data_IF_827384061363
#
_entry.id   IF_827384061363
#
_cell.length_a   1.000
_cell.length_b   1.000
_cell.length_c   1.000
_cell.angle_alpha   90.00
_cell.angle_beta   90.00
_cell.angle_gamma   90.00
#
_symmetry.space_group_name_H-M   'P 1'
#
loop_
_entity.id
_entity.type
_entity.pdbx_description
1 polymer ?
#
# COMPACT_ATOMS: atom_id res chain seq x y z
N UNK A 1 -26.20 -4.93 26.84
CA UNK A 1 -25.90 -5.62 26.89
C UNK A 1 -26.03 -5.77 24.87
N UNK A 2 -26.92 -4.83 24.30
CA UNK A 2 -27.62 -4.54 23.02
C UNK A 2 -26.53 -4.90 21.83
N UNK A 3 -25.61 -3.61 22.34
CA UNK A 3 -24.97 -2.91 21.54
C UNK A 3 -23.22 -3.86 21.02
N UNK A 4 -23.10 -4.60 22.16
CA UNK A 4 -22.47 -5.54 22.23
C UNK A 4 -22.05 -6.53 21.21
N UNK A 5 -23.23 -6.94 21.33
CA UNK A 5 -23.60 -8.10 20.06
C UNK A 5 -23.52 -7.92 18.61
N UNK A 6 -24.00 -6.79 18.64
CA UNK A 6 -24.12 -5.44 16.94
C UNK A 6 -23.09 -5.82 16.65
N UNK A 7 -22.06 -5.08 17.78
CA UNK A 7 -20.29 -5.06 17.49
C UNK A 7 -19.45 -6.40 16.74
N UNK A 8 -19.95 -7.63 17.96
CA UNK A 8 -19.73 -8.52 17.16
C UNK A 8 -19.95 -9.39 16.61
N UNK A 9 -21.33 -9.17 15.96
CA UNK A 9 -21.95 -9.67 14.65
C UNK A 9 -21.14 -9.06 13.37
N UNK A 10 -20.96 -7.39 13.82
CA UNK A 10 -20.37 -6.78 12.54
C UNK A 10 -18.82 -7.42 11.97
N UNK A 11 -17.97 -7.34 13.16
CA UNK A 11 -16.77 -8.07 13.17
C UNK A 11 -16.61 -9.38 12.71
N UNK A 12 -17.74 -10.50 13.32
CA UNK A 12 -18.08 -11.86 12.29
C UNK A 12 -17.70 -11.34 11.10
N UNK A 13 -18.78 -10.71 10.26
CA UNK A 13 -19.19 -10.68 8.81
C UNK A 13 -17.75 -10.23 8.09
N UNK A 14 -17.41 -9.04 8.71
CA UNK A 14 -16.39 -8.58 8.14
C UNK A 14 -15.08 -9.94 7.53
N UNK A 15 -14.70 -10.12 9.09
CA UNK A 15 -13.66 -11.21 9.12
C UNK A 15 -14.06 -12.11 7.99
N UNK A 16 -15.50 -12.91 8.15
CA UNK A 16 -16.16 -14.04 7.40
C UNK A 16 -15.70 -13.54 5.36
N UNK A 17 -16.19 -12.35 5.39
CA UNK A 17 -15.68 -11.64 4.02
C UNK A 17 -14.28 -11.70 3.60
N UNK A 18 -13.39 -10.94 4.87
CA UNK A 18 -12.11 -11.38 4.20
C UNK A 18 -11.38 -12.61 4.27
N UNK A 19 -11.89 -13.31 5.53
CA UNK A 19 -11.51 -14.94 4.81
C UNK A 19 -11.83 -15.74 3.40
N UNK A 20 -12.99 -15.24 2.75
CA UNK A 20 -13.31 -15.89 1.86
C UNK A 20 -12.59 -15.12 0.56
N UNK A 21 -12.32 -13.75 0.77
CA UNK A 21 -11.66 -12.74 -0.36
C UNK A 21 -10.18 -13.47 -0.72
N UNK A 22 -9.33 -13.15 0.79
CA UNK A 22 -8.09 -13.75 0.67
C UNK A 22 -7.91 -15.01 0.47
N UNK A 23 -8.72 -16.15 0.34
CA UNK A 23 -8.56 -17.47 0.25
C UNK A 23 -8.96 -17.43 -1.19
N UNK A 24 -9.43 -16.59 -2.03
CA UNK A 24 -10.07 -16.35 -3.23
C UNK A 24 -8.98 -15.72 -3.85
N UNK A 25 -7.95 -14.71 -3.12
CA UNK A 25 -6.96 -13.94 -3.87
C UNK A 25 -5.88 -15.06 -4.30
N UNK A 26 -5.47 -15.60 -3.00
CA UNK A 26 -4.19 -16.28 -3.26
C UNK A 26 -4.67 -17.58 -4.01
N UNK A 27 -5.61 -18.29 -4.24
CA UNK A 27 -5.88 -19.34 -4.92
C UNK A 27 -5.78 -19.26 -6.56
N UNK A 28 -6.41 -18.49 -6.99
CA UNK A 28 -6.44 -17.46 -8.66
C UNK A 28 -4.69 -17.21 -8.90
N UNK A 29 -4.11 -16.65 -7.65
CA UNK A 29 -2.30 -16.07 -8.07
C UNK A 29 -1.47 -16.56 -8.19
N UNK A 30 -0.28 -16.41 -8.34
CA UNK A 30 0.75 -17.19 -8.33
C UNK A 30 1.89 -15.94 -7.12
N UNK A 31 1.26 -14.82 -7.40
CA UNK A 31 1.82 -13.66 -6.82
C UNK A 31 0.71 -12.76 -6.43
N UNK A 32 1.13 -12.21 -5.08
CA UNK A 32 0.09 -11.06 -5.13
C UNK A 32 1.20 -10.08 -3.96
N UNK A 33 0.95 -8.47 -4.74
CA UNK A 33 2.00 -7.47 -3.94
C UNK A 33 0.48 -7.05 -3.57
N UNK A 34 0.88 -6.15 -2.35
CA UNK A 34 0.26 -5.23 -1.47
C UNK A 34 1.21 -4.44 -1.29
N UNK A 35 0.57 -2.93 -0.75
CA UNK A 35 1.23 -1.58 -0.09
C UNK A 35 1.19 -2.35 1.74
N UNK A 36 2.37 -1.96 1.64
CA UNK A 36 2.58 -1.49 3.29
C UNK A 36 2.17 -0.60 4.03
N UNK A 37 0.58 -0.55 4.04
CA UNK A 37 -0.04 0.35 4.25
C UNK A 37 0.13 1.02 5.98
N UNK A 38 0.82 2.21 6.63
CA UNK A 38 0.49 2.35 7.84
C UNK A 38 -0.44 2.67 8.58
N UNK A 39 -1.82 1.94 8.77
CA UNK A 39 -2.90 1.54 8.87
C UNK A 39 -3.37 1.96 10.59
N UNK A 40 -2.39 1.95 11.34
CA UNK A 40 -2.02 2.37 12.81
C UNK A 40 -2.52 4.25 12.81
N UNK A 41 -1.61 4.39 11.77
CA UNK A 41 -1.37 5.61 11.66
C UNK A 41 -2.63 6.91 10.82
N UNK A 42 -3.19 5.63 10.13
CA UNK A 42 -4.27 6.00 9.01
C UNK A 42 -5.65 6.26 9.93
N UNK A 43 -5.52 5.11 11.16
CA UNK A 43 -7.11 5.48 11.96
C UNK A 43 -6.62 6.39 12.73
N UNK A 44 -5.85 7.28 12.85
CA UNK A 44 -5.98 8.40 13.80
C UNK A 44 -6.84 9.83 13.16
N UNK A 45 -6.85 9.34 11.68
CA UNK A 45 -7.77 10.59 11.43
C UNK A 45 -9.51 10.58 11.78
N UNK A 46 -10.01 10.71 12.36
CA UNK A 46 -11.39 10.78 13.24
C UNK A 46 -12.37 10.66 11.84
N UNK A 47 -12.02 11.45 10.53
CA UNK A 47 -12.98 11.25 9.97
C UNK A 47 -12.99 10.02 8.77
N UNK A 48 -12.09 9.51 8.74
CA UNK A 48 -11.70 8.17 8.10
C UNK A 48 -11.28 7.03 9.10
N UNK A 49 -11.48 7.24 10.33
CA UNK A 49 -11.17 6.01 11.15
C UNK A 49 -12.14 4.87 11.43
N UNK A 50 -13.52 4.98 11.07
CA UNK A 50 -14.31 4.14 10.65
C UNK A 50 -14.44 3.34 9.33
N UNK A 51 -14.27 4.38 8.38
CA UNK A 51 -14.37 3.63 6.77
C UNK A 51 -12.98 2.24 6.77
N UNK A 52 -12.05 3.12 7.41
CA UNK A 52 -10.54 2.18 7.35
C UNK A 52 -10.59 1.05 8.15
N UNK A 53 -11.31 1.14 9.17
CA UNK A 53 -11.47 -0.28 10.18
C UNK A 53 -12.61 -0.92 9.93
N UNK A 54 -13.30 -0.34 8.77
CA UNK A 54 -14.25 -1.53 8.33
C UNK A 54 -14.04 -2.28 7.68
N UNK A 55 -13.06 -1.57 6.32
CA UNK A 55 -12.12 -1.94 5.82
C UNK A 55 -10.84 -3.35 6.09
N UNK A 56 -10.87 -3.18 7.27
CA UNK A 56 -10.02 -4.38 7.74
C UNK A 56 -9.06 -4.79 7.01
N UNK A 57 -7.77 -3.65 6.81
CA UNK A 57 -6.49 -4.21 5.64
C UNK A 57 -5.84 -4.65 6.36
N UNK A 58 -5.43 -3.98 8.13
CA UNK A 58 -4.65 -4.76 8.79
C UNK A 58 -4.98 -6.48 8.21
N UNK A 59 -6.24 -6.69 8.40
CA UNK A 59 -6.95 -8.47 8.86
C UNK A 59 -6.30 -9.18 7.99
N UNK A 60 -6.50 -8.55 6.12
CA UNK A 60 -6.80 -8.93 4.72
C UNK A 60 -5.10 -8.73 4.63
N UNK A 61 -4.07 -8.14 4.77
CA UNK A 61 -2.67 -8.38 4.74
C UNK A 61 -2.52 -9.46 5.55
N UNK A 62 -2.45 -9.88 6.65
CA UNK A 62 -2.35 -11.37 7.70
C UNK A 62 -2.30 -12.42 6.95
N UNK A 63 -3.89 -12.11 6.91
CA UNK A 63 -4.43 -13.35 5.90
C UNK A 63 -3.50 -13.66 4.58
N UNK A 64 -3.28 -12.66 3.88
CA UNK A 64 -3.18 -13.11 2.58
C UNK A 64 -1.67 -13.53 3.02
N UNK A 65 -1.07 -12.80 3.93
CA UNK A 65 0.54 -13.51 4.21
C UNK A 65 0.58 -15.08 4.39
N UNK A 66 -0.19 -15.20 6.17
CA UNK A 66 -0.44 -16.59 6.29
C UNK A 66 -0.71 -17.66 5.02
N UNK A 67 -2.08 -17.47 4.45
CA UNK A 67 -2.75 -18.28 3.30
C UNK A 67 -1.61 -18.33 2.24
N UNK A 68 -0.73 -17.40 1.88
CA UNK A 68 0.35 -17.10 0.80
C UNK A 68 1.22 -18.48 1.61
N UNK A 69 2.30 -18.55 2.52
CA UNK A 69 2.73 -19.57 3.20
C UNK A 69 2.07 -21.02 3.08
N UNK A 70 0.62 -21.06 3.31
CA UNK A 70 -0.12 -22.46 3.22
C UNK A 70 -0.31 -23.00 2.08
N UNK A 71 -0.23 -21.83 0.75
CA UNK A 71 -0.71 -22.51 -0.12
C UNK A 71 0.31 -22.45 -1.05
N UNK A 72 1.69 -22.25 -0.75
CA UNK A 72 3.06 -22.09 -1.53
C UNK A 72 3.05 -20.73 -2.42
N UNK A 73 2.20 -19.63 -2.04
CA UNK A 73 1.48 -18.46 -3.17
C UNK A 73 2.82 -17.54 -2.13
N UNK A 74 3.60 -16.54 -3.13
CA UNK A 74 4.73 -15.57 -2.79
C UNK A 74 3.59 -14.29 -2.28
N UNK A 75 3.93 -13.70 -1.16
CA UNK A 75 2.68 -12.20 -0.81
C UNK A 75 3.98 -11.29 -0.70
N UNK A 76 4.26 -10.19 -1.37
CA UNK A 76 5.08 -9.31 -1.37
C UNK A 76 4.49 -7.75 -1.02
N UNK A 77 5.16 -7.23 0.28
CA UNK A 77 4.80 -5.80 0.58
C UNK A 77 5.54 -4.66 0.09
N UNK A 78 5.05 -4.01 -0.74
CA UNK A 78 6.12 -2.67 -1.07
C UNK A 78 5.75 -1.40 0.25
N UNK A 79 6.58 -0.89 -0.10
CA UNK A 79 6.60 0.26 1.05
C UNK A 79 5.43 1.49 0.36
N UNK A 80 5.03 1.77 1.40
CA UNK A 80 3.80 3.10 1.64
C UNK A 80 3.88 3.96 1.05
N UNK A 81 5.56 4.55 0.94
CA UNK A 81 5.93 6.03 0.40
C UNK A 81 6.45 5.28 -1.06
N UNK A 82 6.34 4.17 -1.89
CA UNK A 82 6.14 4.46 -2.97
C UNK A 82 5.46 5.05 -3.92
N UNK A 83 5.68 6.16 -4.56
CA UNK A 83 4.99 6.60 -5.54
C UNK A 83 3.72 6.39 -6.51
N UNK A 84 2.99 4.83 -6.25
CA UNK A 84 2.64 4.07 -7.23
C UNK A 84 1.16 4.81 -7.89
N UNK A 85 0.33 6.09 -6.91
CA UNK A 85 -0.25 6.79 -7.90
C UNK A 85 0.02 7.87 -8.33
N UNK A 86 0.91 7.99 -8.26
CA UNK A 86 1.61 9.43 -8.64
C UNK A 86 2.50 9.31 -9.88
N UNK A 87 3.05 8.45 -9.90
CA UNK A 87 4.01 7.50 -11.22
C UNK A 87 3.05 7.27 -12.74
N UNK A 88 3.45 8.08 -13.42
CA UNK A 88 2.65 7.56 -14.56
C UNK A 88 3.71 6.29 -15.20
N UNK A 89 2.80 5.10 -15.56
CA UNK A 89 3.21 4.31 -15.60
C UNK A 89 4.05 3.84 -17.43
N UNK A 90 3.36 4.68 -18.29
CA UNK A 90 3.85 4.91 -19.68
C UNK A 90 5.02 5.57 -19.37
N UNK A 91 5.48 6.62 -18.88
CA UNK A 91 7.09 7.25 -19.29
C UNK A 91 7.60 7.62 -17.54
N UNK A 92 7.13 7.44 -16.60
CA UNK A 92 7.50 6.74 -15.69
C UNK A 92 7.71 8.50 -14.82
N UNK A 93 7.39 9.57 -15.61
CA UNK A 93 7.08 10.78 -14.86
C UNK A 93 6.51 11.02 -13.35
N UNK A 94 6.90 11.70 -12.62
CA UNK A 94 6.23 12.43 -11.36
C UNK A 94 4.90 13.32 -11.18
N UNK A 95 4.03 12.67 -11.00
CA UNK A 95 3.13 14.38 -10.68
C UNK A 95 2.99 14.85 -8.89
N UNK A 96 3.39 16.05 -8.83
CA UNK A 96 3.59 16.44 -8.09
C UNK A 96 2.96 16.13 -6.88
N UNK A 97 1.35 16.45 -7.40
CA UNK A 97 0.19 16.24 -6.03
C UNK A 97 -0.89 15.95 -7.20
N UNK A 98 -1.66 14.65 -6.30
CA UNK A 98 -3.12 14.05 -6.57
C UNK A 98 -3.95 14.59 -5.36
N UNK A 99 -4.82 14.72 -5.68
CA UNK A 99 -6.00 14.50 -4.57
C UNK A 99 -6.52 13.12 -4.21
N UNK A 100 -7.63 12.54 -3.23
CA UNK A 100 -7.99 11.90 -2.95
C UNK A 100 -9.16 11.83 -3.60
N UNK A 101 -9.85 12.27 -4.18
CA UNK A 101 -11.07 12.40 -5.01
C UNK A 101 -10.54 12.24 -6.47
N UNK A 102 -9.49 12.63 -7.00
CA UNK A 102 -9.02 12.50 -8.55
C UNK A 102 -8.96 10.60 -8.68
N UNK A 103 -10.25 10.38 -9.44
CA UNK A 103 -10.40 9.30 -10.44
C UNK A 103 -9.43 8.68 -11.62
N UNK A 104 -9.22 9.97 -12.48
CA UNK A 104 -8.33 9.73 -13.40
C UNK A 104 -7.92 11.31 -13.61
N UNK A 105 -6.58 11.03 -14.68
CA UNK A 105 -5.82 12.10 -14.59
C UNK A 105 -4.71 11.76 -15.71
N UNK A 106 -4.74 13.13 -16.35
CA UNK A 106 -3.65 13.38 -17.55
C UNK A 106 -2.51 13.47 -17.45
N UNK A 107 -1.15 12.48 -17.86
CA UNK A 107 -0.52 12.91 -17.46
C UNK A 107 0.63 13.49 -18.76
N UNK A 108 1.97 14.40 -18.59
CA UNK A 108 2.21 15.27 -19.20
C UNK A 108 2.55 14.62 -20.85
N UNK A 109 3.12 13.29 -20.63
CA UNK A 109 2.96 12.76 -22.27
C UNK A 109 2.18 12.22 -22.96
N UNK A 110 0.98 12.60 -22.27
CA UNK A 110 -0.14 12.65 -23.06
C UNK A 110 -1.16 11.25 -22.49
N UNK A 111 -0.44 10.30 -21.57
CA UNK A 111 -1.48 9.08 -21.21
C UNK A 111 -2.33 9.81 -20.35
N UNK A 112 -3.93 9.13 -20.34
CA UNK A 112 -5.27 9.35 -19.60
C UNK A 112 -4.99 7.96 -18.98
N UNK A 113 -5.05 8.15 -17.36
CA UNK A 113 -5.04 7.21 -16.50
C UNK A 113 -5.89 7.05 -15.39
N UNK A 114 -6.42 5.64 -15.26
CA UNK A 114 -7.35 5.29 -14.31
C UNK A 114 -6.15 5.44 -12.54
N UNK A 115 -6.66 5.93 -11.60
CA UNK A 115 -5.79 6.11 -11.04
C UNK A 115 -5.24 4.49 -9.93
N UNK A 116 -6.66 4.21 -9.27
CA UNK A 116 -6.61 3.22 -9.16
C UNK A 116 -5.78 1.96 -9.50
N UNK A 117 -6.06 1.49 -11.44
CA UNK A 117 -5.76 0.66 -12.08
C UNK A 117 -4.01 1.03 -12.45
N UNK A 118 -3.54 2.05 -12.99
CA UNK A 118 -2.65 2.87 -12.58
C UNK A 118 -1.48 2.46 -11.28
N UNK A 119 -2.21 2.88 -9.95
CA UNK A 119 -1.33 2.38 -9.00
C UNK A 119 -1.48 1.09 -8.56
N UNK A 120 -2.28 0.26 -9.16
CA UNK A 120 -1.81 -1.21 -9.21
C UNK A 120 -1.27 -1.68 -9.88
N UNK A 121 -0.60 -1.24 -11.11
CA UNK A 121 -0.02 -1.96 -12.06
C UNK A 121 1.60 -1.32 -11.57
N UNK A 122 1.74 0.11 -11.15
CA UNK A 122 3.41 0.44 -10.43
C UNK A 122 3.62 -0.52 -9.19
N UNK A 123 2.63 -0.89 -8.43
CA UNK A 123 2.64 -1.52 -7.41
C UNK A 123 3.42 -2.91 -7.06
N UNK A 124 2.64 -3.57 -8.33
CA UNK A 124 3.10 -4.71 -9.03
C UNK A 124 4.36 -4.89 -9.65
N UNK A 125 4.26 -4.06 -10.53
CA UNK A 125 6.00 -3.86 -11.18
C UNK A 125 6.93 -3.72 -9.75
N UNK A 126 6.77 -2.85 -8.83
CA UNK A 126 7.51 -2.32 -7.78
C UNK A 126 7.68 -3.77 -7.06
N UNK A 127 6.75 -4.54 -6.78
CA UNK A 127 6.78 -5.70 -6.18
C UNK A 127 7.47 -6.63 -6.31
N UNK A 128 7.39 -7.08 -7.84
CA UNK A 128 8.19 -7.87 -9.19
C UNK A 128 9.93 -7.70 -8.83
N UNK A 129 9.71 -6.70 -8.38
CA UNK A 129 11.34 -5.61 -8.91
C UNK A 129 11.94 -6.26 -7.37
N UNK A 130 11.48 -5.83 -6.30
CA UNK A 130 11.73 -6.41 -5.34
C UNK A 130 11.44 -7.65 -5.13
N UNK A 131 10.99 -8.93 -5.38
CA UNK A 131 11.20 -9.85 -5.71
C UNK A 131 12.23 -10.76 -6.62
N UNK A 132 12.77 -10.50 -7.42
CA UNK A 132 14.03 -10.33 -8.16
C UNK A 132 15.25 -9.68 -7.82
N UNK A 133 14.90 -9.07 -6.76
CA UNK A 133 15.90 -7.85 -6.72
C UNK A 133 16.82 -8.39 -4.83
N UNK A 134 15.94 -9.05 -4.25
CA UNK A 134 16.20 -8.98 -2.65
C UNK A 134 15.80 -7.34 -1.92
N UNK A 135 15.28 -7.66 -0.68
CA UNK A 135 14.87 -6.50 0.03
C UNK A 135 16.01 -5.65 -0.06
N UNK A 136 16.91 -5.05 -0.38
CA UNK A 136 17.66 -4.28 -0.37
C UNK A 136 17.31 -2.30 -0.88
N UNK A 137 15.95 -2.05 0.05
CA UNK A 137 15.23 -0.81 -0.57
C UNK A 137 14.47 -0.50 0.79
N UNK A 138 14.80 0.06 2.03
CA UNK A 138 14.15 1.21 2.96
C UNK A 138 15.35 2.01 3.12
N UNK A 139 14.95 3.31 3.36
CA UNK A 139 15.87 4.18 4.16
C UNK A 139 16.53 3.48 5.11
N UNK A 140 17.34 3.62 5.88
CA UNK A 140 17.90 3.63 6.94
C UNK A 140 16.97 3.58 8.19
N UNK A 141 16.44 2.87 8.46
CA UNK A 141 15.41 2.87 10.04
C UNK A 141 16.79 3.06 11.02
N UNK A 142 16.48 4.40 11.65
CA UNK A 142 17.58 4.82 12.59
C UNK A 142 17.38 3.78 13.50
N UNK A 143 18.46 2.89 13.58
CA UNK A 143 18.98 1.84 14.61
C UNK A 143 18.77 2.71 15.72
N UNK A 144 17.99 3.17 16.69
CA UNK A 144 18.52 3.04 18.22
C UNK A 144 18.14 1.86 19.13
N UNK A 145 19.59 2.17 19.65
CA UNK A 145 20.63 0.53 19.65
C UNK A 145 19.32 -0.68 20.58
N UNK A 146 20.10 -1.71 20.45
CA UNK A 146 20.24 -2.75 21.68
C UNK A 146 20.84 -2.10 22.79
N UNK A 147 19.83 -1.97 23.50
CA UNK A 147 20.40 -2.43 25.58
C UNK A 147 19.84 -3.04 25.93
N UNK A 148 20.48 -3.87 26.19
CA UNK A 148 20.21 -5.03 27.56
C UNK A 148 19.91 -4.36 28.74
N UNK A 149 18.93 -5.47 29.35
CA UNK A 149 18.18 -5.12 30.89
C UNK A 149 19.37 -4.41 31.75
N UNK A 150 18.90 -3.57 32.79
CA UNK A 150 20.01 -3.10 33.62
C UNK A 150 19.18 -2.33 34.59
N UNK A 151 18.82 -2.23 35.87
CA UNK A 151 18.08 -1.27 36.71
C UNK A 151 18.00 0.08 36.72
N UNK A 152 16.96 0.91 36.88
CA UNK A 152 16.91 2.41 37.65
C UNK A 152 17.97 3.06 37.68
N UNK A 153 17.32 4.10 37.67
CA UNK A 153 17.37 5.82 38.21
C UNK A 153 17.21 6.93 37.33
N UNK A 154 16.45 7.39 38.15
CA UNK A 154 16.19 9.01 37.43
C UNK A 154 16.87 9.99 38.70
N UNK A 155 17.32 11.30 38.01
CA UNK A 155 16.46 12.08 37.63
C UNK A 155 17.22 13.65 36.65
N UNK A 156 15.99 14.54 36.74
CA UNK A 156 16.40 15.94 36.29
C UNK A 156 16.25 16.38 35.03
N UNK A 157 15.39 17.53 34.38
CA UNK A 157 14.64 18.75 33.90
C UNK A 157 16.00 19.16 33.29
N UNK A 158 16.06 19.53 31.94
CA UNK A 158 16.54 20.80 31.26
C UNK A 158 15.38 21.10 29.98
N UNK A 159 15.61 22.56 29.51
CA UNK A 159 14.44 23.31 28.75
C UNK A 159 15.59 22.79 27.76
N UNK A 160 14.71 23.37 25.80
CA UNK A 160 15.34 23.70 24.98
C UNK A 160 15.01 22.78 23.54
N UNK A 161 13.87 24.06 23.00
CA UNK A 161 13.67 23.39 22.10
C UNK A 161 14.07 24.22 20.82
N UNK A 162 14.57 23.25 19.52
CA UNK A 162 14.57 24.41 18.33
C UNK A 162 13.73 23.65 17.23
N UNK A 163 12.61 24.02 16.85
CA UNK A 163 12.29 23.66 15.25
C UNK A 163 13.64 23.85 14.93
N UNK A 164 13.11 22.01 13.97
CA UNK A 164 14.10 22.52 12.93
C UNK A 164 13.26 22.52 11.45
N UNK A 165 13.97 22.83 10.63
CA UNK A 165 12.72 23.49 9.35
C UNK A 165 12.63 22.30 8.44
N UNK A 166 11.89 22.42 7.76
CA UNK A 166 11.32 21.66 6.35
C UNK A 166 12.18 21.95 5.47
N UNK A 167 12.97 21.63 4.89
CA UNK A 167 13.65 22.05 3.54
C UNK A 167 14.83 21.11 3.63
N UNK A 168 14.48 20.01 2.55
CA UNK A 168 15.72 19.16 1.58
C UNK A 168 14.96 17.96 0.87
N UNK A 169 14.06 18.36 -0.49
CA UNK A 169 13.72 17.37 -1.31
C UNK A 169 15.10 16.48 -1.61
N UNK A 170 14.84 15.57 -0.92
CA UNK A 170 15.86 14.64 -0.76
C UNK A 170 15.26 13.28 -2.06
N UNK A 171 15.77 13.63 -3.09
CA UNK A 171 15.70 12.88 -4.22
C UNK A 171 16.30 11.50 -3.74
N UNK A 172 15.12 10.47 -3.33
CA UNK A 172 15.31 9.04 -2.95
C UNK A 172 15.18 8.26 -4.42
N UNK A 173 16.69 7.75 -5.10
CA UNK A 173 16.18 7.13 -6.08
C UNK A 173 16.05 5.62 -5.55
N UNK A 174 14.94 5.67 -6.34
CA UNK A 174 14.79 3.86 -6.26
C UNK A 174 15.17 3.06 -7.00
N UNK A 175 16.19 2.53 -6.41
CA UNK A 175 17.69 1.68 -6.92
C UNK A 175 17.10 0.79 -8.24
N UNK A 176 15.89 -0.06 -7.86
CA UNK A 176 15.92 -1.19 -8.95
C UNK A 176 15.12 -0.77 -10.28
N UNK A 177 15.93 -0.74 -11.30
CA UNK A 177 15.38 -0.03 -12.67
C UNK A 177 14.02 -0.68 -12.79
N UNK A 178 13.34 0.69 -13.47
CA UNK A 178 11.72 -0.04 -13.96
C UNK A 178 12.21 -1.07 -15.40
N UNK A 179 11.46 -1.66 -15.41
CA UNK A 179 11.60 -2.78 -16.85
C UNK A 179 10.87 -1.26 -17.64
N UNK A 180 11.43 -1.28 -19.09
CA UNK A 180 11.61 -0.76 -19.79
C UNK A 180 9.64 -0.55 -20.12
N UNK A 181 9.21 0.31 -20.64
CA UNK A 181 7.06 0.33 -20.80
C UNK A 181 6.92 -0.15 -21.72
N UNK A 182 7.95 -1.14 -22.41
CA UNK A 182 7.38 -2.00 -22.99
C UNK A 182 7.09 -3.21 -22.46
N UNK A 183 7.74 -3.68 -21.27
CA UNK A 183 7.33 -5.18 -20.93
C UNK A 183 5.67 -4.76 -20.46
N UNK A 184 5.39 -3.99 -19.75
CA UNK A 184 4.25 -3.75 -19.16
C UNK A 184 2.50 -3.60 -19.56
N UNK A 185 2.95 -3.76 -21.42
CA UNK A 185 1.60 -3.97 -21.77
C UNK A 185 1.36 -5.41 -22.27
N UNK A 186 2.22 -6.59 -21.77
CA UNK A 186 1.52 -7.83 -21.85
C UNK A 186 1.93 -8.55 -20.52
N UNK A 187 1.52 -7.74 -19.83
CA UNK A 187 0.74 -8.36 -17.87
C UNK A 187 -1.19 -8.90 -18.25
N UNK A 188 -1.06 -10.14 -18.28
CA UNK A 188 -2.54 -10.87 -18.11
C UNK A 188 -2.91 -10.47 -16.77
N UNK A 189 -4.36 -10.46 -16.58
CA UNK A 189 -4.64 -10.61 -15.24
C UNK A 189 -5.75 -9.38 -14.05
N UNK A 190 -5.74 -8.68 -14.94
CA UNK A 190 -6.98 -7.08 -14.92
C UNK A 190 -7.89 -6.81 -16.14
N UNK A 191 -8.79 -7.67 -16.32
CA UNK A 191 -10.03 -7.77 -16.80
C UNK A 191 -10.43 -6.04 -16.79
N UNK A 192 -10.59 -5.73 -17.79
CA UNK A 192 -11.67 -4.63 -17.55
C UNK A 192 -13.11 -4.42 -17.70
N UNK A 193 -13.55 -4.47 -16.93
CA UNK A 193 -14.75 -4.74 -16.60
C UNK A 193 -15.50 -3.28 -17.78
N UNK A 194 -15.79 -4.44 -18.97
CA UNK A 194 -16.69 -3.35 -20.28
C UNK A 194 -18.03 -3.14 -19.88
N UNK A 195 -17.94 -1.54 -19.66
CA UNK A 195 -19.10 -0.86 -19.45
C UNK A 195 -19.51 -0.47 -20.36
N UNK A 196 -20.16 -0.90 -21.78
CA UNK A 196 -20.35 -0.67 -23.19
C UNK A 196 -22.17 -0.29 -22.95
N UNK A 197 -22.46 0.72 -23.30
CA UNK A 197 -23.59 1.15 -24.39
C UNK A 197 -24.47 1.17 -23.65
N UNK A 198 -24.81 2.03 -23.27
CA UNK A 198 -26.65 2.91 -23.79
C UNK A 198 -26.69 4.37 -24.44
N UNK A 199 -26.73 4.35 -25.09
CA UNK A 199 -27.11 5.51 -26.44
C UNK A 199 -28.13 6.09 -25.98
N UNK A 200 -28.20 7.62 -25.74
CA UNK A 200 -28.81 9.10 -26.31
C UNK A 200 -29.84 8.83 -27.30
N UNK A 201 -30.90 8.82 -26.64
CA UNK A 201 -32.22 9.39 -27.50
C UNK A 201 -33.01 9.92 -26.44
#
# INVERSE_FOLDING_TARGET
>A
MKVARIHGRIRDRRRDHLRMLSTRIIRENQTVVIEDLAVRVMVRNHALARAISDAGWRDLRFMLEYKGAWYGRTVVAVSGWYPGTRSCLACGALVASLSLHTREWTCRCGVVHDRDVNAAKNILAAGLAVAACGDGVGPPRSQHGEASVGEAGKPAREEGNPRRQAGEEANVGWPCARPSATLLRDLPGIERSRSDEHTVR
#
